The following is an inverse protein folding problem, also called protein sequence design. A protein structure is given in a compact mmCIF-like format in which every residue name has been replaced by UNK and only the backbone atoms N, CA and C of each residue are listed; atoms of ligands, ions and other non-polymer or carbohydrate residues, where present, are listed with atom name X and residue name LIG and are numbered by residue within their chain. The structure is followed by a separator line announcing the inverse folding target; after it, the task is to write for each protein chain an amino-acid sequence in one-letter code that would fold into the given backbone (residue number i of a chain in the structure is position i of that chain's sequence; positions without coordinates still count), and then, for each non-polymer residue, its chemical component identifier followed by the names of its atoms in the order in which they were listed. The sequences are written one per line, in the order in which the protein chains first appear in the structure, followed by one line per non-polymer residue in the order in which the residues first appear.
data_IF_210485117816
#
_entry.id   IF_210485117816
#
_cell.length_a   1.000
_cell.length_b   1.000
_cell.length_c   1.000
_cell.angle_alpha   90.00
_cell.angle_beta   90.00
_cell.angle_gamma   90.00
#
_symmetry.space_group_name_H-M   'P 1'
#
loop_
_entity.id
_entity.type
_entity.pdbx_description
1 polymer ?
#
# COMPACT_ATOMS: atom_id res chain seq x y z
N UNK A 1 0.41 27.40 -5.12
CA UNK A 1 1.51 26.99 -6.61
C UNK A 1 1.69 27.63 -7.50
N UNK A 2 2.62 28.11 -8.51
CA UNK A 2 2.60 27.96 -9.94
C UNK A 2 2.02 26.78 -10.64
N UNK A 3 1.06 27.32 -11.38
CA UNK A 3 0.39 26.15 -12.12
C UNK A 3 1.66 25.44 -13.04
N UNK A 4 2.35 26.06 -13.56
CA UNK A 4 3.38 25.54 -14.97
C UNK A 4 4.60 25.96 -14.25
N UNK A 5 5.11 24.90 -15.50
CA UNK A 5 6.66 24.50 -15.29
C UNK A 5 7.09 26.27 -15.34
N UNK A 6 6.68 26.46 -16.69
CA UNK A 6 7.63 27.92 -17.19
C UNK A 6 7.26 29.13 -16.32
N UNK A 7 6.51 28.97 -15.01
CA UNK A 7 6.02 30.13 -14.23
C UNK A 7 6.57 29.78 -12.64
N UNK A 8 7.57 28.62 -12.85
CA UNK A 8 8.40 28.42 -11.70
C UNK A 8 9.59 29.63 -11.79
N UNK A 9 10.53 29.27 -10.58
CA UNK A 9 11.56 29.91 -10.50
C UNK A 9 12.80 29.77 -11.32
N UNK A 10 13.52 30.48 -11.48
CA UNK A 10 14.67 29.95 -12.96
C UNK A 10 15.81 29.04 -11.85
N UNK A 11 15.68 27.86 -12.72
CA UNK A 11 16.62 26.88 -11.86
C UNK A 11 15.51 25.89 -11.44
N UNK A 12 14.26 25.97 -11.38
CA UNK A 12 13.49 24.41 -11.44
C UNK A 12 13.27 23.29 -12.26
N UNK A 13 13.41 22.17 -11.88
CA UNK A 13 13.57 21.12 -12.24
C UNK A 13 12.28 20.32 -12.00
N UNK A 14 11.54 20.97 -13.46
CA UNK A 14 10.40 19.64 -13.27
C UNK A 14 10.24 18.42 -13.60
N UNK A 15 10.38 17.40 -12.39
CA UNK A 15 10.63 16.51 -11.78
C UNK A 15 11.20 16.48 -10.38
N UNK A 16 10.54 15.13 -9.99
CA UNK A 16 10.87 14.52 -8.77
C UNK A 16 12.38 13.71 -8.91
N UNK A 17 13.04 14.24 -8.17
CA UNK A 17 14.76 13.51 -8.30
C UNK A 17 15.32 13.03 -6.68
N UNK A 18 15.01 13.24 -5.86
CA UNK A 18 15.08 13.53 -4.62
C UNK A 18 13.50 12.55 -3.50
N UNK A 19 13.63 11.11 -3.25
CA UNK A 19 12.61 11.07 -2.47
C UNK A 19 12.79 10.14 -1.56
N UNK A 20 12.72 10.96 -0.28
CA UNK A 20 12.53 10.30 1.16
C UNK A 20 11.68 9.34 1.51
N UNK A 21 11.97 7.62 2.28
CA UNK A 21 10.96 7.00 2.67
C UNK A 21 11.07 6.42 4.11
N UNK A 22 10.15 6.49 4.78
CA UNK A 22 9.91 5.73 6.18
C UNK A 22 9.46 4.45 5.39
N UNK A 23 10.35 3.35 5.84
CA UNK A 23 10.27 2.07 6.04
C UNK A 23 10.37 1.14 5.23
N UNK A 24 11.55 1.66 4.50
CA UNK A 24 12.22 0.99 3.16
C UNK A 24 12.21 -0.54 2.96
N UNK A 25 12.68 -0.96 3.91
CA UNK A 25 12.61 -1.87 4.37
C UNK A 25 11.52 -2.90 4.91
N UNK A 26 10.47 -2.12 4.59
CA UNK A 26 8.94 -3.16 5.15
C UNK A 26 8.34 -3.67 3.45
N UNK A 27 7.05 -4.29 4.19
CA UNK A 27 6.83 -5.14 3.09
C UNK A 27 6.03 -4.56 1.66
N UNK A 28 5.84 -3.23 2.05
CA UNK A 28 5.46 -2.04 0.86
C UNK A 28 6.56 -1.41 0.68
N UNK A 29 7.34 -0.43 1.34
CA UNK A 29 8.22 0.06 1.08
C UNK A 29 9.24 -0.60 -0.15
N UNK A 30 10.10 -1.50 0.42
CA UNK A 30 10.80 -2.16 -0.13
C UNK A 30 10.36 -2.75 -1.72
N UNK A 31 8.93 -2.91 -1.72
CA UNK A 31 8.54 -2.85 -3.27
C UNK A 31 8.97 -1.73 -4.17
N UNK A 32 8.16 -0.58 -3.46
CA UNK A 32 8.22 1.06 -4.24
C UNK A 32 9.56 1.48 -4.36
N UNK A 33 10.67 0.94 -3.03
CA UNK A 33 12.32 1.61 -3.81
C UNK A 33 12.95 0.58 -4.53
N UNK A 34 12.56 -0.70 -4.54
CA UNK A 34 12.95 -1.75 -5.83
C UNK A 34 12.99 -1.15 -7.18
N UNK A 35 11.40 -0.64 -7.68
CA UNK A 35 10.82 -0.26 -8.46
C UNK A 35 11.23 1.33 -8.67
N UNK A 36 11.75 2.49 -7.83
CA UNK A 36 12.21 3.63 -7.95
C UNK A 36 13.38 3.67 -8.18
N UNK A 37 14.05 2.77 -8.11
CA UNK A 37 15.76 2.39 -8.14
C UNK A 37 15.97 1.64 -9.76
N UNK A 38 15.42 1.52 -10.26
CA UNK A 38 14.80 0.61 -11.47
C UNK A 38 15.01 1.80 -12.46
N UNK A 39 13.90 2.68 -12.18
CA UNK A 39 13.92 4.00 -13.19
C UNK A 39 15.30 4.89 -13.78
N UNK A 40 16.13 4.57 -12.15
CA UNK A 40 17.37 5.41 -12.64
C UNK A 40 17.19 7.26 -12.45
N UNK A 41 15.85 7.61 -11.84
CA UNK A 41 15.69 8.84 -12.10
C UNK A 41 15.46 9.62 -10.64
N UNK A 42 15.74 8.35 -9.77
CA UNK A 42 15.09 9.00 -8.32
C UNK A 42 16.51 8.88 -7.39
N UNK A 43 17.11 9.93 -6.57
CA UNK A 43 17.97 9.46 -5.36
C UNK A 43 16.93 9.09 -4.50
N UNK A 44 17.35 7.71 -3.69
CA UNK A 44 15.86 7.12 -2.54
C UNK A 44 16.45 7.60 -1.10
N UNK A 45 16.33 8.22 -0.51
CA UNK A 45 17.01 8.30 1.10
C UNK A 45 16.32 7.03 2.04
N UNK A 46 16.80 6.42 2.40
CA UNK A 46 15.76 5.57 3.39
C UNK A 46 15.96 5.93 4.68
N UNK A 47 14.72 6.41 5.20
CA UNK A 47 14.88 7.24 7.12
C UNK A 47 14.37 5.55 8.09
N UNK A 48 15.94 5.40 8.80
CA UNK A 48 16.33 4.33 9.48
C UNK A 48 16.20 4.97 10.75
N UNK A 49 15.71 3.81 11.65
CA UNK A 49 16.15 4.06 13.51
C UNK A 49 17.42 3.73 13.48
N UNK A 50 18.23 4.20 14.49
CA UNK A 50 19.94 3.47 14.07
C UNK A 50 20.08 1.94 14.91
N UNK A 51 19.16 1.95 15.52
CA UNK A 51 18.85 -0.08 16.11
C UNK A 51 17.74 -0.84 15.45
N UNK A 52 17.62 -0.09 13.79
CA UNK A 52 16.95 -1.15 12.97
C UNK A 52 18.00 -2.47 12.11
N UNK A 53 17.30 -3.57 12.28
CA UNK A 53 17.74 -4.59 11.56
C UNK A 53 17.51 -5.11 10.21
N UNK A 54 16.18 -4.11 10.32
CA UNK A 54 15.83 -4.31 8.12
C UNK A 54 17.18 -4.14 7.37
N UNK A 55 17.12 -4.86 6.52
CA UNK A 55 17.69 -4.44 5.31
C UNK A 55 17.49 -3.82 4.29
N UNK A 56 18.08 -2.53 4.28
CA UNK A 56 17.86 -1.63 2.94
C UNK A 56 18.65 -2.26 1.59
N UNK A 57 18.06 -2.11 0.89
CA UNK A 57 18.36 -2.55 -0.60
C UNK A 57 20.06 -1.53 -1.05
N UNK A 58 20.18 -1.99 -1.98
CA UNK A 58 21.97 -1.15 -2.31
C UNK A 58 21.22 -0.07 -2.87
N UNK A 59 21.98 0.69 -3.41
CA UNK A 59 21.88 2.12 -4.02
C UNK A 59 20.68 2.61 -3.58
N UNK A 60 20.49 2.51 -2.21
CA UNK A 60 19.44 3.68 -1.08
C UNK A 60 20.53 4.23 -0.23
N UNK A 61 20.07 5.34 -0.25
CA UNK A 61 21.24 6.16 0.63
C UNK A 61 20.58 6.28 1.90
N UNK A 62 20.90 6.10 3.39
CA UNK A 62 20.55 5.62 4.93
C UNK A 62 20.79 7.26 5.28
N UNK A 63 19.57 7.60 5.76
CA UNK A 63 19.83 8.78 7.29
C UNK A 63 18.84 7.96 8.17
N UNK A 64 20.02 8.20 8.91
CA UNK A 64 19.62 7.61 10.56
C UNK A 64 18.67 9.00 11.55
N UNK A 65 17.34 8.89 12.16
CA UNK A 65 16.30 9.53 12.38
C UNK A 65 16.09 8.81 13.80
N UNK A 66 16.01 9.69 14.70
CA UNK A 66 15.18 9.48 16.12
C UNK A 66 13.61 10.22 16.43
N UNK A 67 12.30 9.27 16.40
CA UNK A 67 11.26 10.27 16.52
C UNK A 67 10.86 10.98 17.56
N UNK A 68 11.48 10.55 18.44
CA UNK A 68 11.64 11.40 19.92
C UNK A 68 12.43 12.81 20.12
N UNK A 69 13.60 12.79 18.58
CA UNK A 69 14.16 14.27 18.08
C UNK A 69 13.64 14.81 16.63
N UNK A 70 12.94 15.68 16.96
CA UNK A 70 12.27 16.14 15.47
C UNK A 70 13.80 16.57 14.67
N UNK A 71 14.69 17.45 15.87
CA UNK A 71 15.65 17.73 14.74
C UNK A 71 15.93 16.90 14.32
N UNK A 72 15.98 15.80 13.95
CA UNK A 72 17.16 14.45 13.46
C UNK A 72 16.04 14.65 12.29
N UNK A 73 15.31 14.42 12.39
CA UNK A 73 14.22 14.20 11.42
C UNK A 73 13.87 15.57 10.08
N UNK A 74 13.95 16.59 10.31
CA UNK A 74 14.18 17.98 9.97
C UNK A 74 15.69 17.70 9.35
N UNK A 75 16.04 17.41 9.57
CA UNK A 75 17.55 17.65 8.96
C UNK A 75 17.94 16.80 7.89
N UNK A 76 17.32 15.30 8.14
CA UNK A 76 17.04 13.92 7.17
C UNK A 76 16.34 14.57 6.10
N UNK A 77 15.51 15.13 6.22
CA UNK A 77 14.05 16.20 5.06
C UNK A 77 14.78 16.82 4.35
N UNK A 78 15.85 17.72 4.72
CA UNK A 78 16.19 18.71 3.97
C UNK A 78 16.55 18.88 2.67
N UNK A 79 16.10 19.71 2.02
CA UNK A 79 16.56 19.10 -0.20
C UNK A 79 15.84 17.90 -0.52
N UNK A 80 14.83 16.81 0.57
CA UNK A 80 13.89 15.95 0.00
C UNK A 80 12.85 16.95 -1.05
N UNK A 81 12.21 16.32 -2.18
CA UNK A 81 11.12 17.03 -2.91
C UNK A 81 9.89 15.82 -2.52
N UNK A 82 9.60 14.81 -2.13
CA UNK A 82 8.90 13.57 -2.04
C UNK A 82 9.08 12.82 -0.50
N UNK A 83 7.99 12.65 0.21
CA UNK A 83 8.18 11.72 1.48
C UNK A 83 7.20 11.24 1.19
N UNK A 84 7.74 9.25 1.31
CA UNK A 84 6.93 8.47 0.99
C UNK A 84 6.80 7.50 2.51
N UNK A 85 5.87 7.66 3.06
CA UNK A 85 5.25 6.94 4.48
C UNK A 85 4.60 5.53 4.68
N UNK A 86 5.63 4.66 4.53
CA UNK A 86 5.01 3.16 4.95
C UNK A 86 5.53 2.42 6.12
N UNK A 87 4.82 2.86 7.45
CA UNK A 87 5.56 2.03 8.81
C UNK A 87 3.88 1.21 9.02
N UNK A 88 4.70 0.14 9.63
CA UNK A 88 4.18 -0.88 10.21
C UNK A 88 2.71 -0.69 11.32
N UNK A 89 1.45 -1.25 11.34
CA UNK A 89 0.84 -0.85 11.92
C UNK A 89 0.92 -0.75 13.53
N UNK A 90 1.53 -1.39 13.82
CA UNK A 90 2.32 -1.34 15.64
C UNK A 90 3.27 -0.51 15.62
N UNK A 91 3.07 0.51 14.80
CA UNK A 91 4.25 1.79 15.08
C UNK A 91 3.21 3.18 16.45
N UNK A 92 4.09 3.50 16.88
CA UNK A 92 3.12 4.10 17.45
C UNK A 92 2.53 5.50 17.16
N UNK A 93 1.37 5.42 17.63
CA UNK A 93 -0.21 6.45 16.67
C UNK A 93 0.34 7.32 16.84
N UNK A 94 0.97 8.48 17.29
CA UNK A 94 1.99 10.05 16.94
C UNK A 94 3.16 9.80 15.82
N UNK A 95 3.77 8.61 15.55
CA UNK A 95 5.24 8.73 15.07
C UNK A 95 4.57 9.45 13.22
N UNK A 96 3.89 9.13 12.61
CA UNK A 96 2.88 9.65 11.15
C UNK A 96 2.94 11.20 11.70
N UNK A 97 2.29 11.73 12.70
CA UNK A 97 2.15 13.17 12.71
C UNK A 97 3.63 14.10 13.17
N UNK A 98 4.66 13.20 13.83
CA UNK A 98 5.81 13.58 14.26
C UNK A 98 6.62 14.02 12.49
N UNK A 99 6.65 13.01 12.20
CA UNK A 99 6.92 13.13 10.94
C UNK A 99 6.53 14.32 9.81
N UNK A 100 5.47 14.03 9.66
CA UNK A 100 4.65 15.01 8.67
C UNK A 100 4.72 16.31 8.91
N UNK A 101 4.79 16.80 10.47
CA UNK A 101 5.31 17.84 10.99
C UNK A 101 6.87 18.12 11.10
N UNK A 102 7.52 17.89 11.28
CA UNK A 102 8.70 17.75 10.40
C UNK A 102 8.92 18.02 9.08
N UNK A 103 8.47 17.19 8.07
CA UNK A 103 8.36 17.82 6.52
C UNK A 103 7.82 18.92 6.19
N UNK A 104 6.84 19.37 6.92
CA UNK A 104 6.47 20.69 7.06
C UNK A 104 7.49 21.89 7.10
N UNK A 105 8.24 21.50 8.01
CA UNK A 105 9.15 22.27 9.01
C UNK A 105 10.24 22.56 8.28
N UNK A 106 11.16 21.22 7.24
CA UNK A 106 11.70 21.10 6.73
C UNK A 106 11.04 21.81 5.03
N UNK A 107 10.39 21.97 4.44
CA UNK A 107 9.78 22.39 3.25
C UNK A 107 9.16 21.49 2.18
N UNK A 108 8.90 20.39 2.73
CA UNK A 108 8.33 19.40 1.77
C UNK A 108 7.16 19.92 1.28
N UNK A 109 7.02 19.41 -0.04
CA UNK A 109 6.05 19.76 -1.21
C UNK A 109 5.00 18.92 -0.60
N UNK A 110 5.62 17.74 -1.22
CA UNK A 110 4.61 16.19 -1.57
C UNK A 110 4.87 15.47 -0.21
N UNK A 111 3.73 14.88 0.27
CA UNK A 111 4.20 13.79 0.66
C UNK A 111 2.76 12.36 0.56
N UNK A 112 3.34 11.49 0.28
CA UNK A 112 2.94 9.72 0.28
C UNK A 112 2.45 9.38 1.85
N UNK A 113 1.20 9.76 2.18
CA UNK A 113 0.62 9.44 3.85
C UNK A 113 0.75 8.02 3.58
N UNK A 114 0.99 7.12 5.23
CA UNK A 114 0.91 6.00 5.23
C UNK A 114 -0.22 5.36 5.28
N UNK A 115 -1.26 5.09 3.98
CA UNK A 115 -2.20 4.73 3.51
C UNK A 115 -2.16 3.79 1.77
N UNK A 116 -1.91 2.99 2.32
CA UNK A 116 -2.07 2.00 0.98
C UNK A 116 -2.53 0.49 0.80
N UNK A 117 -4.36 1.36 0.14
CA UNK A 117 -5.12 -0.20 0.28
C UNK A 117 -6.24 0.47 -0.35
N UNK A 118 -7.83 0.29 0.43
CA UNK A 118 -8.95 0.57 -0.67
C UNK A 118 -9.47 1.91 -0.61
N UNK A 119 -10.62 1.65 -1.71
CA UNK A 119 -10.85 3.47 -2.02
C UNK A 119 -11.58 4.34 -1.17
N UNK A 120 -10.59 5.32 -1.16
CA UNK A 120 -10.88 6.53 0.07
C UNK A 120 -12.17 7.08 -0.02
N UNK A 121 -12.89 6.83 -1.06
CA UNK A 121 -14.33 7.71 -1.36
C UNK A 121 -15.64 6.44 -0.71
N UNK A 122 -15.32 5.54 -0.48
CA UNK A 122 -15.69 4.31 0.45
C UNK A 122 -16.07 4.21 1.63
N UNK A 123 -16.57 5.54 2.12
CA UNK A 123 -16.32 5.72 3.40
C UNK A 123 -17.19 4.93 4.36
N UNK A 124 -18.28 4.44 4.20
CA UNK A 124 -18.66 3.42 4.90
C UNK A 124 -17.71 2.17 5.32
N UNK A 125 -17.13 1.40 4.28
CA UNK A 125 -16.23 0.64 4.31
C UNK A 125 -15.04 1.10 5.10
N UNK A 126 -14.32 2.17 4.85
CA UNK A 126 -13.29 2.90 5.47
C UNK A 126 -13.47 2.96 6.80
N UNK A 127 -14.61 3.19 7.64
CA UNK A 127 -15.29 2.89 8.79
C UNK A 127 -15.46 2.01 9.88
N UNK A 128 -16.34 1.29 8.89
CA UNK A 128 -16.47 -0.46 9.41
C UNK A 128 -15.01 -1.24 9.13
N UNK A 129 -14.18 -0.86 8.81
CA UNK A 129 -12.51 -1.14 8.89
C UNK A 129 -12.09 -0.58 10.02
N UNK A 130 -12.09 0.38 10.37
CA UNK A 130 -11.36 1.39 11.13
C UNK A 130 -10.23 2.16 10.41
N UNK A 131 -9.78 1.67 9.44
CA UNK A 131 -8.45 2.74 8.64
C UNK A 131 -8.73 3.76 7.65
N UNK A 132 -10.46 3.71 7.26
CA UNK A 132 -11.03 5.11 7.18
C UNK A 132 -10.60 6.48 7.77
N UNK A 133 -11.08 6.93 8.81
CA UNK A 133 -10.76 7.82 10.26
C UNK A 133 -9.23 8.36 10.24
N UNK A 134 -8.61 7.24 10.11
CA UNK A 134 -7.11 7.11 10.66
C UNK A 134 -6.00 7.74 8.82
N UNK A 135 -6.95 7.18 7.96
CA UNK A 135 -6.04 7.88 7.15
C UNK A 135 -6.49 9.10 6.11
N UNK A 136 -7.77 9.11 6.69
CA UNK A 136 -8.40 10.47 6.79
C UNK A 136 -7.49 11.77 7.38
N UNK A 137 -7.52 11.36 8.40
CA UNK A 137 -6.69 12.13 9.66
C UNK A 137 -4.92 12.79 8.94
N UNK A 138 -4.52 11.57 8.65
CA UNK A 138 -3.20 12.10 7.93
C UNK A 138 -3.50 12.96 6.81
N UNK A 139 -4.11 12.13 6.21
CA UNK A 139 -4.14 13.42 4.53
C UNK A 139 -4.37 15.20 4.89
N UNK A 140 -5.61 15.11 6.08
CA UNK A 140 -6.10 16.13 6.55
C UNK A 140 -5.04 16.99 7.09
N UNK A 141 -4.20 16.08 8.18
CA UNK A 141 -2.96 17.21 8.40
C UNK A 141 -1.79 17.54 7.57
N UNK A 142 -1.53 16.58 6.41
CA UNK A 142 -0.79 17.03 5.36
C UNK A 142 -1.55 18.24 4.93
N UNK A 143 -2.70 18.68 4.44
CA UNK A 143 -3.06 19.67 4.13
C UNK A 143 -3.37 20.75 4.92
N UNK A 144 -3.36 20.56 5.94
CA UNK A 144 -3.51 21.46 7.10
C UNK A 144 -2.49 22.19 7.38
N UNK A 145 -0.87 21.71 7.05
CA UNK A 145 0.34 22.06 6.74
C UNK A 145 0.54 22.51 6.14
N UNK A 146 0.09 23.05 4.56
CA UNK A 146 0.05 23.26 3.70
C UNK A 146 1.26 22.25 2.36
N UNK A 147 1.14 21.04 2.89
CA UNK A 147 1.61 20.16 1.97
C UNK A 147 0.31 19.37 1.06
N UNK A 148 1.04 18.81 -0.07
CA UNK A 148 0.25 18.21 -0.78
C UNK A 148 0.27 17.21 -0.81
N UNK A 149 -0.72 15.87 -0.63
CA UNK A 149 -0.72 14.74 -0.48
C UNK A 149 -1.15 13.68 -1.93
N UNK A 150 -0.34 12.15 -1.87
CA UNK A 150 -0.85 11.65 -3.00
C UNK A 150 -1.35 10.21 -2.31
N UNK A 151 -2.88 9.61 -2.22
CA UNK A 151 -2.59 8.42 -1.47
C UNK A 151 -2.73 7.27 -2.49
N UNK A 152 -2.66 6.10 -2.17
CA UNK A 152 -2.84 4.43 -2.99
C UNK A 152 -3.87 3.60 -3.06
N UNK A 153 -4.81 3.68 -3.65
CA UNK A 153 -5.43 3.13 -4.10
C UNK A 153 -5.64 1.56 -4.65
N UNK A 154 -4.96 0.42 -4.18
CA UNK A 154 -4.44 -0.47 -4.71
C UNK A 154 -5.16 -1.46 -4.22
N UNK A 155 -6.33 -1.88 -3.49
CA UNK A 155 -7.05 -2.58 -3.11
C UNK A 155 -6.33 -3.63 -1.91
N UNK A 156 -6.46 -4.98 -2.09
CA UNK A 156 -5.83 -5.71 -0.78
C UNK A 156 -4.36 -6.13 -1.59
N UNK A 157 -3.72 -6.39 -0.92
CA UNK A 157 -1.89 -6.78 -1.25
C UNK A 157 -2.52 -8.42 -1.61
N UNK A 158 -2.50 -8.87 -2.63
CA UNK A 158 -2.82 -10.04 -3.76
C UNK A 158 -1.88 -11.35 -2.69
N UNK A 159 -0.86 -11.41 -3.01
CA UNK A 159 0.69 -12.37 -2.67
C UNK A 159 0.46 -11.98 -1.11
N UNK A 160 0.76 -11.05 -0.51
CA UNK A 160 0.58 -10.69 0.87
C UNK A 160 -0.87 -11.55 1.82
N UNK A 161 -2.06 -10.73 0.52
CA UNK A 161 -3.20 -11.80 1.94
C UNK A 161 -3.64 -13.39 1.20
N UNK A 162 -3.18 -13.36 0.33
CA UNK A 162 -3.26 -15.29 0.05
C UNK A 162 -1.96 -15.54 0.60
N UNK A 163 -1.30 -15.41 1.31
CA UNK A 163 -0.45 -15.84 2.11
C UNK A 163 -0.39 -15.75 3.34
N UNK A 164 -1.53 -14.89 3.90
CA UNK A 164 -1.79 -14.60 5.36
C UNK A 164 -2.56 -15.48 6.14
N UNK A 165 -2.60 -16.67 5.62
CA UNK A 165 -3.48 -17.34 6.05
C UNK A 165 -4.85 -17.66 6.12
N UNK A 166 -6.04 -18.21 6.89
CA UNK A 166 -7.40 -18.54 6.86
C UNK A 166 -7.78 -16.92 6.95
N UNK A 167 -7.49 -16.01 8.28
CA UNK A 167 -8.18 -14.95 8.75
C UNK A 167 -7.89 -13.73 7.39
N UNK A 168 -7.67 -14.11 6.70
CA UNK A 168 -7.53 -13.12 5.14
C UNK A 168 -8.48 -13.36 4.16
N UNK A 169 -7.87 -14.40 2.68
CA UNK A 169 -8.51 -14.68 1.82
C UNK A 169 -9.38 -16.06 2.54
N UNK A 170 -8.79 -16.57 2.88
CA UNK A 170 -9.57 -17.93 3.61
C UNK A 170 -8.31 -19.24 3.30
N UNK A 171 -7.38 -18.98 2.91
CA UNK A 171 -6.21 -20.38 2.45
C UNK A 171 -5.27 -20.50 3.57
N UNK A 172 -5.79 -21.65 4.13
CA UNK A 172 -4.45 -22.37 5.00
C UNK A 172 -3.44 -23.49 4.24
N UNK A 173 -2.66 -22.74 3.37
CA UNK A 173 -1.85 -23.91 2.55
C UNK A 173 -1.43 -25.24 3.61
N UNK A 174 -1.32 -25.04 4.66
CA UNK A 174 -0.06 -26.26 5.17
C UNK A 174 -1.56 -27.33 5.69
N UNK A 175 -2.79 -26.64 6.07
CA UNK A 175 -3.99 -27.59 6.14
C UNK A 175 -4.61 -27.88 5.06
N UNK A 176 -3.96 -27.57 3.57
CA UNK A 176 -4.79 -27.54 2.76
C UNK A 176 -5.97 -27.40 2.35
N UNK A 177 -6.88 -26.14 3.46
CA UNK A 177 -8.17 -25.90 3.56
C UNK A 177 -8.83 -24.77 2.92
N UNK A 178 -9.78 -24.45 2.94
CA UNK A 178 -10.21 -23.29 2.01
C UNK A 178 -11.77 -22.43 2.79
N UNK A 179 -11.47 -21.62 3.32
CA UNK A 179 -12.74 -21.28 4.23
C UNK A 179 -13.29 -19.81 2.93
N UNK A 180 -14.48 -20.72 2.02
CA UNK A 180 -15.37 -19.43 1.31
C UNK A 180 -16.64 -18.96 2.00
N UNK A 181 -15.79 -17.75 1.56
CA UNK A 181 -16.93 -16.56 2.32
C UNK A 181 -18.48 -16.52 1.00
N UNK A 182 -19.54 -16.56 1.91
CA UNK A 182 -20.47 -16.82 0.98
C UNK A 182 -20.58 -18.04 0.05
N UNK A 183 -20.48 -17.71 -1.17
CA UNK A 183 -20.74 -18.54 -1.75
C UNK A 183 -19.16 -18.30 -3.07
N UNK A 184 -18.66 -17.31 -2.81
CA UNK A 184 -17.05 -17.01 -3.47
C UNK A 184 -17.19 -16.47 -4.43
N UNK A 185 -18.26 -15.76 -4.63
CA UNK A 185 -18.03 -15.12 -5.95
C UNK A 185 -18.15 -13.53 -6.01
N UNK A 186 -17.79 -12.88 -4.80
CA UNK A 186 -17.96 -11.65 -4.92
C UNK A 186 -16.20 -10.76 -4.96
N UNK A 187 -16.49 -10.14 -6.08
CA UNK A 187 -15.04 -9.72 -6.60
C UNK A 187 -14.50 -8.43 -5.36
N UNK A 188 -13.24 -8.50 -5.66
CA UNK A 188 -12.25 -7.08 -5.09
C UNK A 188 -11.00 -7.00 -5.72
N UNK A 189 -10.86 -5.75 -6.14
CA UNK A 189 -9.95 -5.19 -6.21
C UNK A 189 -8.14 -5.45 -5.56
N UNK A 190 -8.09 -6.37 -5.97
CA UNK A 190 -6.33 -6.55 -5.25
C UNK A 190 -5.15 -6.44 -6.40
N UNK A 191 -4.05 -5.73 -5.65
CA UNK A 191 -2.72 -5.71 -6.62
C UNK A 191 -1.69 -6.53 -5.87
N UNK A 192 -0.51 -6.98 -6.75
CA UNK A 192 0.66 -7.49 -6.18
C UNK A 192 1.60 -6.38 -5.56
N UNK A 193 1.97 -6.80 -4.52
CA UNK A 193 3.36 -5.99 -4.01
C UNK A 193 4.39 -5.07 -5.21
N UNK A 194 4.32 -6.02 -6.22
CA UNK A 194 5.15 -5.39 -7.01
C UNK A 194 4.42 -4.23 -7.71
N UNK A 195 3.41 -4.18 -8.36
CA UNK A 195 2.76 -3.35 -8.67
C UNK A 195 2.44 -2.24 -8.04
N UNK A 196 2.31 -2.65 -6.67
CA UNK A 196 2.10 -0.95 -5.79
C UNK A 196 3.85 -0.32 -5.85
N UNK A 197 4.94 -1.03 -6.22
CA UNK A 197 5.49 -0.38 -6.33
C UNK A 197 6.03 0.25 -7.74
N UNK A 198 5.66 -0.05 -8.74
CA UNK A 198 5.46 0.48 -10.22
C UNK A 198 4.44 1.36 -10.31
N UNK A 199 3.67 1.48 -9.71
CA UNK A 199 2.49 2.43 -9.87
C UNK A 199 3.33 3.26 -9.02
N UNK A 200 3.63 3.45 -8.14
CA UNK A 200 4.18 4.39 -7.29
C UNK A 200 5.62 5.49 -8.36
N UNK A 201 6.17 4.55 -9.04
CA UNK A 201 7.51 4.74 -9.25
C UNK A 201 7.23 5.56 -10.64
N UNK A 202 5.97 5.11 -10.98
CA UNK A 202 5.82 5.47 -12.42
C UNK A 202 5.05 7.15 -12.30
N UNK A 203 4.19 7.13 -11.54
CA UNK A 203 3.49 8.73 -10.56
C UNK A 203 4.84 9.41 -10.65
N UNK A 204 5.76 8.86 -10.04
CA UNK A 204 7.03 9.73 -9.24
C UNK A 204 8.44 10.09 -10.26
N UNK A 205 8.03 9.51 -11.44
CA UNK A 205 8.72 9.41 -12.46
C UNK A 205 7.84 10.66 -13.51
N UNK A 206 7.06 11.15 -13.36
CA UNK A 206 6.26 11.63 -14.70
C UNK A 206 6.90 13.47 -14.16
N UNK A 207 6.79 14.03 -15.29
CA UNK A 207 6.99 16.03 -15.05
C UNK A 207 6.08 16.35 -13.64
N UNK A 208 6.33 17.04 -13.08
CA UNK A 208 5.79 17.62 -12.18
C UNK A 208 4.78 18.46 -11.97
N UNK A 209 4.80 19.61 -13.03
CA UNK A 209 4.00 19.93 -13.65
C UNK A 209 4.03 20.23 -15.18
N UNK A 210 2.49 20.76 -15.78
CA UNK A 210 2.32 20.86 -16.96
C UNK A 210 3.55 22.06 -17.40
N UNK A 211 4.29 22.13 -18.60
CA UNK A 211 5.36 23.14 -19.06
C UNK A 211 4.38 24.54 -19.31
N UNK A 212 2.91 24.03 -19.88
CA UNK A 212 2.74 25.56 -19.92
C UNK A 212 0.75 25.49 -20.56
N UNK A 213 0.08 26.08 -20.88
CA UNK A 213 -1.63 26.12 -21.01
C UNK A 213 -1.80 24.78 -21.97
N UNK A 214 -0.53 24.36 -23.27
CA UNK A 214 -1.17 23.87 -24.16
C UNK A 214 -0.59 22.29 -23.67
N UNK A 215 0.24 22.00 -22.77
CA UNK A 215 0.86 20.48 -22.15
C UNK A 215 -0.42 20.26 -21.69
N UNK A 216 -0.77 18.79 -21.95
CA UNK A 216 -1.87 17.99 -21.97
C UNK A 216 -1.69 16.76 -21.48
N UNK A 217 -0.06 16.75 -21.08
CA UNK A 217 0.75 15.68 -20.81
C UNK A 217 0.03 15.43 -19.55
N UNK A 218 0.12 13.77 -18.56
CA UNK A 218 -0.11 13.79 -17.73
C UNK A 218 1.31 14.25 -16.93
N UNK A 219 0.56 14.77 -16.02
CA UNK A 219 2.01 15.27 -14.42
C UNK A 219 1.73 14.73 -13.38
N UNK A 220 2.72 14.57 -12.27
CA UNK A 220 2.80 14.24 -11.00
C UNK A 220 1.60 15.47 -9.93
N UNK A 221 1.48 16.85 -10.49
CA UNK A 221 0.20 17.74 -10.11
C UNK A 221 -1.63 17.20 -10.54
N UNK A 222 -1.55 16.05 -11.41
CA UNK A 222 -2.41 15.89 -11.85
C UNK A 222 -3.41 14.97 -10.24
N UNK A 223 -2.13 14.32 -9.57
CA UNK A 223 -3.03 13.38 -9.18
C UNK A 223 -2.55 14.21 -7.47
N UNK A 224 -2.25 15.09 -7.05
CA UNK A 224 -2.52 16.15 -5.75
C UNK A 224 -3.70 16.05 -5.33
N UNK A 225 -3.27 15.79 -4.07
CA UNK A 225 -4.75 15.70 -3.09
C UNK A 225 -6.09 14.50 -3.37
N UNK A 226 -5.32 13.70 -4.35
CA UNK A 226 -6.34 12.46 -4.49
C UNK A 226 -5.57 10.95 -4.53
N UNK A 227 -6.41 10.14 -4.65
CA UNK A 227 -6.15 8.58 -4.77
C UNK A 227 -5.51 8.75 -6.16
N UNK A 228 -5.06 7.54 -6.45
CA UNK A 228 -3.96 6.76 -7.39
C UNK A 228 -4.85 5.85 -7.51
N UNK A 229 -5.56 5.09 -8.60
CA UNK A 229 -6.30 3.79 -8.12
C UNK A 229 -5.88 2.96 -8.78
N UNK A 230 -5.31 1.85 -9.00
CA UNK A 230 -5.11 0.46 -9.90
C UNK A 230 -5.15 -0.90 -9.26
N UNK A 231 -5.05 -2.05 -9.88
CA UNK A 231 -5.37 -3.37 -9.25
C UNK A 231 -4.21 -4.06 -10.56
N UNK A 232 -4.00 -5.30 -9.84
CA UNK A 232 -3.70 -6.53 -10.68
C UNK A 232 -4.57 -7.32 -11.07
N UNK A 233 -5.48 -7.85 -10.35
CA UNK A 233 -6.45 -8.43 -10.46
C UNK A 233 -7.92 -7.65 -9.75
N UNK A 234 -8.84 -8.12 -10.35
CA UNK A 234 -10.40 -7.85 -10.03
C UNK A 234 -11.17 -9.10 -9.70
N UNK A 235 -10.41 -10.35 -8.88
CA UNK A 235 -10.72 -11.26 -8.22
C UNK A 235 -11.35 -11.67 -7.24
N UNK A 236 -11.98 -13.08 -7.37
CA UNK A 236 -13.12 -13.68 -6.25
C UNK A 236 -12.33 -14.94 -5.56
N UNK A 237 -12.48 -15.68 -4.90
CA UNK A 237 -11.91 -16.41 -3.85
C UNK A 237 -12.08 -18.20 -4.77
N UNK A 238 -13.14 -17.91 -5.71
CA UNK A 238 -13.48 -19.36 -6.23
C UNK A 238 -11.96 -18.96 -7.79
N UNK A 239 -11.96 -17.70 -8.35
CA UNK A 239 -10.98 -17.61 -9.35
C UNK A 239 -9.74 -17.85 -8.56
N UNK A 240 -9.41 -17.52 -7.39
CA UNK A 240 -7.92 -17.39 -6.52
C UNK A 240 -7.66 -18.95 -6.20
N UNK A 241 -8.84 -19.48 -5.94
CA UNK A 241 -8.37 -20.94 -5.60
C UNK A 241 -8.26 -22.00 -7.40
N UNK A 242 -9.15 -21.56 -7.91
CA UNK A 242 -8.65 -21.97 -9.47
C UNK A 242 -7.09 -21.94 -9.60
N UNK A 243 -6.18 -20.91 -9.65
CA UNK A 243 -5.13 -20.22 -9.69
C UNK A 243 -4.48 -21.34 -8.69
N UNK A 244 -4.66 -20.97 -7.67
CA UNK A 244 -3.86 -22.10 -6.58
C UNK A 244 -3.80 -23.72 -6.96
N UNK A 245 -4.94 -24.00 -7.64
CA UNK A 245 -4.90 -25.54 -7.60
C UNK A 245 -4.05 -25.85 -8.97
N UNK A 246 -4.01 -25.36 -10.06
CA UNK A 246 -3.06 -24.86 -11.06
C UNK A 246 -1.52 -24.84 -10.89
N UNK A 247 -1.43 -24.05 -9.83
CA UNK A 247 0.03 -23.71 -9.53
C UNK A 247 0.48 -24.47 -8.94
N UNK A 248 -0.14 -25.15 -7.44
CA UNK A 248 0.13 -25.74 -6.47
C UNK A 248 0.53 -27.89 -7.10
N UNK A 249 -0.31 -28.09 -8.54
CA UNK A 249 -0.75 -29.16 -9.29
C UNK A 249 -1.53 -29.79 -8.59
N UNK A 250 -2.82 -29.28 -7.70
CA UNK A 250 -3.89 -29.62 -7.03
C UNK A 250 -5.04 -29.52 -7.56
N UNK A 251 -6.05 -30.31 -6.89
CA UNK A 251 -7.65 -30.71 -7.48
C UNK A 251 -8.21 -30.58 -5.95
N UNK A 252 -9.41 -30.12 -6.35
CA UNK A 252 -10.79 -30.02 -5.03
C UNK A 252 -10.74 -31.30 -4.60
N UNK A 253 -10.26 -32.47 -4.25
CA UNK A 253 -10.39 -33.16 -3.10
C UNK A 253 -8.99 -33.63 -2.66
N UNK A 254 -7.78 -32.39 -2.70
CA UNK A 254 -6.58 -32.34 -1.90
C UNK A 254 -7.29 -31.19 -1.82
N UNK A 255 -8.07 -30.53 -0.94
CA UNK A 255 -8.46 -29.66 0.41
C UNK A 255 -9.48 -29.64 0.84
N UNK A 256 -10.12 -29.13 1.94
CA UNK A 256 -10.67 -29.52 3.10
C UNK A 256 -11.48 -27.66 2.64
N UNK A 257 -12.57 -27.96 1.87
CA UNK A 257 -13.47 -26.92 1.65
C UNK A 257 -14.61 -26.71 2.80
N UNK A 258 -14.74 -25.07 3.50
CA UNK A 258 -15.65 -24.89 4.57
C UNK A 258 -16.45 -23.58 3.99
N UNK A 259 -17.79 -23.57 4.36
CA UNK A 259 -18.50 -22.28 3.68
C UNK A 259 -18.80 -21.36 5.08
N UNK A 260 -18.41 -19.67 5.15
CA UNK A 260 -18.77 -19.02 6.30
C UNK A 260 -19.20 -18.02 5.80
N UNK A 261 -20.61 -17.18 6.47
CA UNK A 261 -20.76 -15.85 6.26
C UNK A 261 -20.07 -14.70 6.36
N UNK A 262 -19.59 -13.54 5.54
CA UNK A 262 -19.11 -12.56 5.49
C UNK A 262 -19.59 -11.93 6.49
N UNK A 263 -20.69 -11.40 7.12
CA UNK A 263 -21.05 -10.85 7.83
C UNK A 263 -21.22 -11.51 9.39
N UNK A 264 -21.15 -12.87 9.34
CA UNK A 264 -21.04 -13.24 10.63
C UNK A 264 -19.48 -13.37 10.96
N UNK A 265 -18.59 -13.81 10.50
CA UNK A 265 -17.25 -13.52 10.38
C UNK A 265 -16.80 -11.89 10.36
N UNK A 266 -17.22 -11.19 10.15
CA UNK A 266 -17.21 -9.79 10.39
C UNK A 266 -17.27 -9.18 11.93
N UNK A 267 -18.60 -10.04 12.16
CA UNK A 267 -19.10 -10.05 13.70
C UNK A 267 -18.24 -10.44 14.78
N UNK A 268 -17.65 -11.41 14.41
CA UNK A 268 -16.83 -12.06 14.98
C UNK A 268 -15.43 -11.47 15.43
N UNK A 269 -15.06 -10.86 14.07
CA UNK A 269 -13.38 -10.31 14.10
C UNK A 269 -13.92 -8.75 14.81
N UNK A 270 -14.96 -8.33 14.52
CA UNK A 270 -15.24 -7.07 15.42
C UNK A 270 -15.29 -7.03 16.48
N UNK A 271 -16.27 -7.98 17.55
CA UNK A 271 -16.17 -8.72 18.69
C UNK A 271 -14.29 -9.11 19.53
N UNK A 272 -13.54 -9.36 19.18
CA UNK A 272 -12.24 -10.21 19.32
C UNK A 272 -11.34 -8.03 19.40
N UNK A 273 -11.68 -7.42 18.50
CA UNK A 273 -10.91 -6.42 18.21
C UNK A 273 -11.97 -5.10 19.19
N UNK A 274 -12.80 -5.38 19.61
CA UNK A 274 -13.77 -4.40 20.84
C UNK A 274 -12.98 -4.87 21.96
N UNK A 275 -13.37 -6.38 22.08
CA UNK A 275 -12.65 -7.13 23.26
C UNK A 275 -10.69 -6.95 24.30
N UNK A 276 -10.34 -6.02 22.58
CA UNK A 276 -8.36 -6.06 22.59
C UNK A 276 -8.16 -6.65 22.13
N UNK A 277 -8.38 -7.90 21.20
CA UNK A 277 -7.18 -8.79 20.63
C UNK A 277 -7.60 -8.78 19.56
N UNK A 278 -6.19 -7.90 19.15
CA UNK A 278 -6.21 -7.49 17.66
C UNK A 278 -6.19 -8.95 16.65
N UNK A 279 -5.86 -9.65 16.69
CA UNK A 279 -6.12 -11.30 16.21
C UNK A 279 -7.36 -11.49 15.13
N UNK A 280 -8.29 -10.86 15.79
CA UNK A 280 -9.35 -10.22 14.85
C UNK A 280 -9.50 -10.07 13.77
N UNK A 281 -8.59 -8.57 13.93
CA UNK A 281 -8.50 -7.40 13.05
C UNK A 281 -8.52 -7.74 11.64
N UNK A 282 -7.29 -8.68 11.26
CA UNK A 282 -7.85 -9.41 9.90
C UNK A 282 -8.89 -10.24 9.02
N UNK A 283 -9.65 -10.90 10.51
CA UNK A 283 -10.44 -11.54 10.17
C UNK A 283 -11.90 -10.59 9.75
N UNK A 284 -11.82 -9.89 10.62
CA UNK A 284 -12.97 -8.12 9.90
C UNK A 284 -12.69 -7.67 8.91
N UNK A 285 -11.67 -6.99 8.93
CA UNK A 285 -11.04 -6.20 7.79
C UNK A 285 -11.28 -6.88 6.44
N UNK A 286 -10.97 -8.71 6.02
CA UNK A 286 -11.34 -9.50 5.04
C UNK A 286 -12.76 -9.64 5.00
N UNK A 287 -13.00 -10.18 5.53
CA UNK A 287 -14.74 -10.64 5.74
C UNK A 287 -15.40 -9.06 4.94
N UNK A 288 -15.33 -8.10 5.20
CA UNK A 288 -15.78 -6.56 5.38
C UNK A 288 -15.84 -6.64 3.92
N UNK A 289 -14.37 -6.05 3.50
CA UNK A 289 -14.40 -6.14 2.19
C UNK A 289 -14.86 -6.98 0.87
N UNK A 290 -15.21 -8.46 1.48
CA UNK A 290 -15.84 -9.01 0.75
C UNK A 290 -17.79 -8.88 1.04
N UNK A 291 -18.07 -7.86 1.37
CA UNK A 291 -19.67 -7.78 1.26
C UNK A 291 -20.42 -7.57 -0.39
N UNK A 292 -21.21 -8.32 -0.33
CA UNK A 292 -21.36 -8.93 -1.60
C UNK A 292 -22.28 -6.86 -2.24
N UNK A 293 -23.04 -6.26 -1.44
CA UNK A 293 -23.71 -4.98 -1.67
C UNK A 293 -22.65 -3.78 -1.65
N UNK A 294 -21.80 -3.83 -1.25
CA UNK A 294 -20.75 -3.09 -0.71
C UNK A 294 -19.29 -3.55 -0.54
N UNK A 295 -18.39 -3.66 -1.93
CA UNK A 295 -17.14 -4.67 -1.71
C UNK A 295 -16.06 -4.17 -2.08
N UNK A 296 -14.63 -4.30 -1.28
CA UNK A 296 -13.43 -3.76 -2.15
C UNK A 296 -13.19 -3.15 -3.50
N UNK A 297 -14.02 -3.42 -4.52
CA UNK A 297 -13.76 -3.00 -5.83
C UNK A 297 -13.80 -1.80 -6.46
N UNK A 298 -13.03 -1.41 -6.85
CA UNK A 298 -12.47 0.00 -7.50
C UNK A 298 -11.95 -0.15 -9.01
N UNK A 299 -12.64 -1.30 -9.30
CA UNK A 299 -12.04 -1.27 -11.28
C UNK A 299 -12.44 -0.25 -11.97
N UNK A 300 -14.11 0.18 -11.73
CA UNK A 300 -14.09 1.48 -12.55
C UNK A 300 -13.63 2.71 -12.60
N UNK A 301 -12.46 2.65 -11.48
CA UNK A 301 -11.76 4.00 -11.38
C UNK A 301 -9.97 3.82 -11.69
N UNK A 302 -9.85 2.14 -11.92
CA UNK A 302 -8.73 2.48 -12.40
C UNK A 302 -7.72 2.41 -13.51
N UNK A 303 -6.93 2.98 -13.35
CA UNK A 303 -5.80 3.84 -13.88
C UNK A 303 -4.83 2.87 -14.57
N UNK A 304 -4.64 1.84 -14.44
CA UNK A 304 -3.72 1.01 -15.01
C UNK A 304 -3.37 1.31 -16.48
N UNK A 305 -4.15 1.38 -17.12
CA UNK A 305 -3.57 1.69 -18.62
C UNK A 305 -3.27 3.42 -18.60
N UNK A 306 -4.26 4.46 -18.07
CA UNK A 306 -2.81 5.96 -17.54
C UNK A 306 -1.44 5.37 -17.29
N UNK A 307 -1.24 5.07 -16.43
CA UNK A 307 -0.14 4.88 -15.82
C UNK A 307 0.98 3.70 -16.75
N UNK A 308 0.47 3.12 -17.48
CA UNK A 308 1.28 2.27 -18.56
C UNK A 308 1.60 1.15 -17.22
N UNK A 309 0.62 0.77 -16.64
CA UNK A 309 1.11 -0.57 -16.05
C UNK A 309 1.15 -1.82 -16.59
N UNK A 310 2.18 -2.82 -16.23
CA UNK A 310 2.10 -4.26 -17.01
C UNK A 310 0.50 -4.72 -17.13
N UNK A 311 -0.02 -5.61 -17.64
CA UNK A 311 -0.87 -6.69 -17.41
C UNK A 311 -0.07 -8.14 -15.94
N UNK A 312 -0.53 -8.63 -15.17
CA UNK A 312 -0.19 -9.68 -14.65
C UNK A 312 -0.56 -10.96 -14.57
N UNK A 313 -0.09 -11.79 -14.36
CA UNK A 313 -0.62 -13.04 -14.30
C UNK A 313 -1.28 -13.36 -13.17
N UNK A 314 -2.68 -13.90 -12.96
CA UNK A 314 -2.98 -14.35 -11.46
C UNK A 314 -1.96 -15.67 -10.99
N UNK A 315 -1.53 -16.60 -11.86
CA UNK A 315 -0.96 -17.67 -11.05
C UNK A 315 0.46 -17.11 -11.08
N UNK A 316 1.04 -16.59 -11.65
CA UNK A 316 2.28 -15.60 -11.10
C UNK A 316 2.03 -15.07 -9.48
N UNK A 317 1.23 -14.29 -9.45
CA UNK A 317 0.87 -13.53 -7.81
C UNK A 317 0.71 -14.85 -7.34
N UNK A 318 0.04 -15.96 -7.59
CA UNK A 318 -0.49 -16.66 -6.65
C UNK A 318 0.70 -17.74 -6.08
N UNK A 319 2.10 -17.77 -6.97
CA UNK A 319 3.21 -18.44 -7.65
C UNK A 319 4.36 -17.74 -6.05
N UNK A 320 3.90 -16.28 -6.23
CA UNK A 320 4.64 -14.84 -5.54
C UNK A 320 4.00 -15.68 -4.15
N UNK A 321 2.96 -15.65 -3.78
CA UNK A 321 2.15 -15.74 -2.84
C UNK A 321 2.75 -16.63 -1.73
N UNK A 322 2.78 -18.04 -2.90
CA UNK A 322 3.10 -19.90 -2.27
C UNK A 322 4.31 -19.06 -1.54
N UNK A 323 5.40 -18.49 -2.75
CA UNK A 323 6.55 -18.44 -2.20
C UNK A 323 7.09 -17.38 -0.85
N UNK A 324 6.19 -16.58 -0.54
CA UNK A 324 5.95 -15.52 0.94
C UNK A 324 5.95 -16.67 1.80
N UNK A 325 4.94 -17.88 1.57
CA UNK A 325 4.30 -18.67 2.82
C UNK A 325 5.73 -19.22 3.31
N UNK A 326 5.97 -19.75 2.43
CA UNK A 326 7.82 -20.55 3.00
C UNK A 326 8.97 -19.41 3.36
N UNK A 327 8.80 -18.61 3.12
CA UNK A 327 9.72 -17.05 3.84
C UNK A 327 9.39 -16.92 4.82
N UNK A 328 8.10 -17.19 5.64
CA UNK A 328 7.57 -16.83 6.25
C UNK A 328 7.75 -17.56 7.07
N UNK A 329 7.26 -18.79 7.28
CA UNK A 329 7.72 -19.92 7.93
C UNK A 329 9.14 -20.56 8.25
N UNK A 330 10.03 -19.94 7.29
CA UNK A 330 11.10 -19.98 7.75
C UNK A 330 11.66 -18.66 8.64
N UNK A 331 10.97 -18.09 8.92
CA UNK A 331 11.37 -17.03 10.05
C UNK A 331 9.86 -16.37 10.79
N UNK A 332 9.53 -17.46 11.75
CA UNK A 332 8.62 -16.86 12.87
C UNK A 332 8.29 -15.95 12.80
N UNK A 333 9.43 -15.54 13.72
CA UNK A 333 9.44 -14.42 14.38
C UNK A 333 8.74 -12.97 13.79
N UNK A 334 8.69 -12.76 12.61
CA UNK A 334 7.89 -11.77 11.58
C UNK A 334 6.49 -12.24 11.28
N UNK A 335 5.91 -13.51 11.66
CA UNK A 335 4.36 -13.78 11.55
C UNK A 335 3.65 -12.96 12.31
N UNK A 336 4.40 -12.36 13.87
CA UNK A 336 3.78 -12.18 14.80
C UNK A 336 3.09 -10.41 14.77
N UNK A 337 4.16 -9.92 13.47
CA UNK A 337 3.76 -8.24 13.33
C UNK A 337 3.20 -7.88 12.36
#
# INVERSE_FOLDING_TARGET
MAKYAKDQPAGFKNSIERVAIVGAGGTVGLNIVTELLKTGKHTVTAFTRADSTNTIPEGVQIAHINYDDEATIISALKGQQFLIITMAPTAPRDTHSKIVQAAAKAGIPYVMPNGYGGDIEKVKLGEETFLGPVNRAHRDEIARLGMQWITVCCGFWYDYSLAGGESRFGFDFDKRSLTIYDDGTTKNSTSTLSQIGRAVAKVLSLKELPEDESDKSLTLSSFLNKGIYFQSFLVNQKEMFESVKRVTGTTDADWTITHESTKKRYEEGLALVKGGNMAGFAKMLYARGFYPEDTSDHASKAQNELLGLPEESLDEGTKAAIDLVKKLQARPERMAS
#
